data_IF_438053122586
#
_entry.id   IF_438053122586
#
_cell.length_a   1.000
_cell.length_b   1.000
_cell.length_c   1.000
_cell.angle_alpha   90.00
_cell.angle_beta   90.00
_cell.angle_gamma   90.00
#
_symmetry.space_group_name_H-M   'P 1'
#
loop_
_entity.id
_entity.type
_entity.pdbx_description
1 polymer ?
#
# COMPACT_ATOMS: atom_id res chain seq x y z
N UNK A 1 46.29 -26.00 -12.64
CA UNK A 1 47.07 -25.93 -12.56
C UNK A 1 46.92 -24.03 -11.97
N UNK A 2 46.54 -23.82 -10.64
CA UNK A 2 46.41 -22.66 -9.82
C UNK A 2 46.89 -22.33 -8.80
N UNK A 3 48.14 -21.92 -9.14
CA UNK A 3 49.13 -21.10 -8.02
C UNK A 3 48.25 -20.01 -7.14
N UNK A 4 47.59 -20.53 -5.93
CA UNK A 4 47.19 -19.10 -4.83
C UNK A 4 48.12 -17.83 -4.55
N UNK A 5 47.89 -17.09 -4.16
CA UNK A 5 48.92 -15.78 -4.40
C UNK A 5 49.31 -16.38 -2.51
N UNK A 6 48.84 -16.88 -1.96
CA UNK A 6 49.08 -17.52 -0.58
C UNK A 6 50.22 -18.87 -0.35
N UNK A 7 49.80 -19.73 -1.55
CA UNK A 7 51.39 -20.85 -1.88
C UNK A 7 52.52 -19.73 -2.26
N UNK A 8 52.74 -18.97 -3.26
CA UNK A 8 53.77 -17.42 -3.34
C UNK A 8 54.49 -17.32 -2.11
N UNK A 9 53.67 -16.66 -1.34
CA UNK A 9 54.14 -15.77 0.06
C UNK A 9 54.87 -16.89 0.58
N UNK A 10 53.90 -18.45 0.75
CA UNK A 10 54.56 -19.57 2.00
C UNK A 10 55.80 -20.15 1.13
N UNK A 11 55.74 -20.38 -0.12
CA UNK A 11 56.92 -20.61 -0.82
C UNK A 11 58.76 -19.56 -0.88
N UNK A 12 58.52 -18.64 -0.58
CA UNK A 12 59.22 -17.36 -0.55
C UNK A 12 59.60 -17.10 0.92
N UNK A 13 58.91 -17.80 1.61
CA UNK A 13 59.51 -17.56 3.52
C UNK A 13 60.75 -18.49 3.64
N UNK A 14 60.25 -19.83 3.02
CA UNK A 14 61.29 -20.63 3.28
C UNK A 14 62.63 -21.10 2.51
N UNK A 15 62.38 -20.23 1.19
CA UNK A 15 63.52 -20.02 0.04
C UNK A 15 64.42 -18.48 0.33
N UNK A 16 63.91 -17.61 1.41
CA UNK A 16 64.45 -15.81 0.89
C UNK A 16 64.47 -15.82 0.03
N UNK A 17 63.29 -16.05 -0.76
CA UNK A 17 63.52 -15.16 -2.22
C UNK A 17 62.68 -13.97 -2.01
N UNK A 18 62.99 -13.18 -1.74
CA UNK A 18 62.45 -11.53 -1.30
C UNK A 18 61.99 -10.73 -2.12
N UNK A 19 62.21 -11.09 -3.65
CA UNK A 19 61.59 -10.23 -4.59
C UNK A 19 60.54 -10.73 -5.54
N UNK A 20 59.91 -11.86 -5.17
CA UNK A 20 58.81 -12.38 -5.67
C UNK A 20 57.40 -11.51 -4.59
N UNK A 21 57.95 -11.34 -3.53
CA UNK A 21 56.91 -10.85 -2.59
C UNK A 21 57.01 -9.09 -2.53
N UNK A 22 57.96 -8.62 -2.99
CA UNK A 22 58.04 -7.56 -3.73
C UNK A 22 57.11 -7.22 -4.91
N UNK A 23 56.89 -8.06 -5.97
CA UNK A 23 56.54 -8.03 -6.84
C UNK A 23 54.63 -7.99 -6.45
N UNK A 24 54.47 -8.97 -6.11
CA UNK A 24 53.29 -9.34 -5.99
C UNK A 24 52.45 -8.49 -4.84
N UNK A 25 53.41 -7.63 -3.93
CA UNK A 25 52.92 -6.37 -3.03
C UNK A 25 52.53 -5.35 -4.13
N UNK A 26 53.41 -4.83 -4.79
CA UNK A 26 53.11 -4.13 -6.21
C UNK A 26 52.25 -3.86 -6.57
N UNK A 27 51.88 -5.44 -7.29
CA UNK A 27 50.86 -5.27 -8.49
C UNK A 27 49.31 -5.19 -7.58
N UNK A 28 49.35 -6.00 -6.49
CA UNK A 28 47.97 -5.19 -5.91
C UNK A 28 48.01 -3.77 -5.64
N UNK A 29 48.56 -3.27 -4.94
CA UNK A 29 48.91 -1.67 -4.44
C UNK A 29 48.82 -1.01 -6.08
N UNK A 30 49.51 -1.47 -7.10
CA UNK A 30 49.40 -0.54 -7.88
C UNK A 30 47.54 -1.17 -8.92
N UNK A 31 47.21 -2.14 -8.86
CA UNK A 31 45.83 -2.30 -8.75
C UNK A 31 44.59 -1.19 -7.95
N UNK A 32 45.17 -1.40 -6.75
CA UNK A 32 44.20 -0.34 -5.90
C UNK A 32 44.29 0.81 -6.18
N UNK A 33 45.40 1.72 -6.63
CA UNK A 33 45.43 2.81 -7.10
C UNK A 33 44.90 2.80 -8.33
N UNK A 34 45.38 1.82 -9.48
CA UNK A 34 44.09 2.19 -10.39
C UNK A 34 42.53 2.16 -10.03
N UNK A 35 42.11 1.85 -9.90
CA UNK A 35 40.61 1.70 -9.20
C UNK A 35 40.35 2.75 -8.56
N UNK A 36 40.92 3.51 -7.63
CA UNK A 36 40.90 4.81 -6.96
C UNK A 36 40.57 5.32 -7.63
N UNK A 37 41.86 5.86 -8.49
CA UNK A 37 42.29 7.07 -9.61
C UNK A 37 40.48 6.93 -10.46
N UNK A 38 40.57 5.91 -11.09
CA UNK A 38 39.19 6.05 -11.89
C UNK A 38 37.84 6.04 -11.16
N UNK A 39 37.46 5.64 -10.27
CA UNK A 39 36.30 6.18 -9.43
C UNK A 39 36.60 7.46 -8.84
N UNK A 40 37.55 8.15 -8.27
CA UNK A 40 37.95 9.59 -8.73
C UNK A 40 37.81 10.58 -9.97
N UNK A 41 38.34 10.36 -10.77
CA UNK A 41 37.54 10.24 -12.12
C UNK A 41 36.27 10.84 -12.62
N UNK A 42 35.42 9.01 -12.23
CA UNK A 42 34.23 9.28 -12.11
C UNK A 42 33.33 10.20 -11.24
N UNK A 43 33.40 10.41 -10.11
CA UNK A 43 32.96 11.07 -8.97
C UNK A 43 33.35 12.60 -9.62
N UNK A 44 34.17 12.88 -10.39
CA UNK A 44 34.50 14.23 -10.64
C UNK A 44 34.01 14.84 -11.95
N UNK A 45 33.80 13.58 -12.53
CA UNK A 45 33.25 13.41 -13.87
C UNK A 45 31.67 13.81 -13.55
N UNK A 46 30.79 13.17 -12.78
CA UNK A 46 29.84 13.27 -12.41
C UNK A 46 29.51 14.55 -11.79
N UNK A 47 29.91 15.15 -10.46
CA UNK A 47 29.91 16.59 -10.32
C UNK A 47 30.04 16.92 -11.50
N UNK A 48 30.97 17.24 -12.38
CA UNK A 48 30.99 18.14 -13.44
C UNK A 48 29.78 18.31 -14.64
N UNK A 49 29.60 17.13 -14.47
CA UNK A 49 28.55 16.71 -15.62
C UNK A 49 26.97 17.72 -14.76
N UNK A 50 26.64 17.34 -13.75
CA UNK A 50 25.67 18.22 -12.44
C UNK A 50 25.73 19.81 -12.39
N UNK A 51 26.82 19.89 -12.53
CA UNK A 51 27.26 21.13 -12.90
C UNK A 51 27.00 22.04 -13.87
N UNK A 52 27.01 20.97 -15.09
CA UNK A 52 26.93 21.66 -16.63
C UNK A 52 25.44 21.58 -17.04
N UNK A 53 24.41 20.65 -16.48
CA UNK A 53 23.12 20.58 -16.44
C UNK A 53 22.99 22.15 -16.52
N UNK A 54 22.28 22.63 -17.47
CA UNK A 54 21.60 24.10 -17.34
C UNK A 54 20.61 24.10 -16.36
N UNK A 55 20.85 24.52 -14.69
CA UNK A 55 19.62 24.43 -13.91
C UNK A 55 18.85 25.35 -14.62
N UNK A 56 17.52 24.83 -15.12
CA UNK A 56 16.13 25.68 -15.58
C UNK A 56 16.46 26.96 -13.84
N UNK A 57 16.99 28.10 -14.38
CA UNK A 57 16.76 29.04 -13.71
C UNK A 57 15.48 29.93 -13.61
N UNK A 58 14.36 29.54 -13.02
CA UNK A 58 13.32 29.58 -12.86
C UNK A 58 13.58 31.50 -11.84
N UNK A 59 13.33 31.95 -12.70
CA UNK A 59 13.35 33.43 -12.41
C UNK A 59 12.44 33.48 -11.17
N UNK A 60 13.10 33.62 -10.26
CA UNK A 60 11.72 33.98 -9.16
C UNK A 60 11.91 35.48 -8.62
N UNK A 61 12.85 36.33 -8.93
CA UNK A 61 13.46 37.33 -8.87
C UNK A 61 13.39 38.35 -9.51
N UNK A 62 12.17 39.62 -9.47
CA UNK A 62 12.31 40.98 -10.00
C UNK A 62 13.20 41.50 -10.99
N UNK A 63 14.33 41.01 -10.83
CA UNK A 63 15.81 41.88 -11.60
C UNK A 63 16.12 40.77 -12.24
N UNK A 64 15.78 39.38 -12.72
CA UNK A 64 16.12 38.52 -13.60
C UNK A 64 15.33 38.71 -15.07
N UNK A 65 14.33 39.07 -15.04
CA UNK A 65 13.64 39.61 -16.44
C UNK A 65 12.86 40.99 -16.57
N UNK A 66 12.66 41.62 -17.70
CA UNK A 66 11.80 42.63 -17.81
C UNK A 66 10.78 42.59 -17.23
N UNK A 67 9.85 43.87 -16.43
CA UNK A 67 8.51 43.75 -15.33
C UNK A 67 7.60 42.84 -16.03
N UNK A 68 7.47 43.45 -17.47
CA UNK A 68 6.28 42.44 -18.42
C UNK A 68 6.59 41.42 -18.16
N UNK A 69 7.49 40.41 -18.55
CA UNK A 69 7.44 38.96 -19.02
C UNK A 69 7.33 38.43 -17.36
N UNK A 70 8.21 38.96 -16.57
CA UNK A 70 7.93 38.70 -15.00
C UNK A 70 6.24 39.01 -14.53
N UNK A 71 5.42 39.81 -14.81
CA UNK A 71 4.03 40.18 -14.22
C UNK A 71 3.34 39.29 -14.94
N UNK A 72 3.73 38.71 -16.09
CA UNK A 72 2.97 37.61 -16.71
C UNK A 72 3.30 36.20 -16.53
N UNK A 73 4.30 35.47 -16.18
CA UNK A 73 4.60 34.66 -15.89
C UNK A 73 4.07 34.61 -13.88
N UNK A 74 4.09 36.01 -13.61
CA UNK A 74 3.74 35.60 -12.24
C UNK A 74 2.10 35.19 -12.42
N UNK A 75 0.99 36.22 -13.16
CA UNK A 75 -0.11 36.54 -13.30
C UNK A 75 -0.34 35.07 -13.82
N UNK A 76 -0.25 34.16 -14.72
CA UNK A 76 -0.57 33.04 -14.82
C UNK A 76 -0.10 31.99 -14.24
N UNK A 77 1.02 31.92 -13.72
CA UNK A 77 1.08 31.38 -12.48
C UNK A 77 -0.10 31.45 -11.16
N UNK A 78 0.02 32.54 -10.48
CA UNK A 78 -1.59 32.67 -9.89
C UNK A 78 -2.98 32.28 -10.20
N UNK A 79 -2.78 32.25 -11.75
CA UNK A 79 -4.11 31.78 -12.14
C UNK A 79 -4.42 30.44 -12.11
N UNK A 80 -3.00 29.85 -12.44
CA UNK A 80 -3.34 28.28 -12.46
C UNK A 80 -3.21 27.71 -10.91
N UNK A 81 -2.64 28.33 -10.05
CA UNK A 81 -2.57 27.84 -8.46
C UNK A 81 -3.94 28.41 -7.98
N UNK A 82 -4.93 29.34 -8.46
CA UNK A 82 -6.34 29.23 -8.37
C UNK A 82 -6.99 28.72 -8.65
N UNK A 83 -6.83 28.03 -9.93
CA UNK A 83 -7.69 26.82 -10.31
C UNK A 83 -7.40 25.46 -10.21
N UNK A 84 -6.37 25.42 -9.38
CA UNK A 84 -6.12 24.14 -9.10
C UNK A 84 -6.25 24.15 -7.89
N UNK A 85 -6.41 25.26 -6.88
CA UNK A 85 -7.05 25.48 -5.49
C UNK A 85 -8.44 25.19 -5.79
N UNK A 86 -9.35 25.68 -6.66
CA UNK A 86 -10.51 25.64 -6.98
C UNK A 86 -11.04 24.26 -6.99
N UNK A 87 -10.01 23.84 -7.96
CA UNK A 87 -10.68 22.79 -8.71
C UNK A 87 -10.11 21.34 -7.46
N UNK A 88 -9.41 21.94 -6.26
CA UNK A 88 -9.70 20.73 -5.54
C UNK A 88 -11.22 19.64 -5.13
N UNK A 89 -10.75 18.49 -5.28
CA UNK A 89 -12.45 17.95 -5.29
C UNK A 89 -12.79 18.08 -3.58
N UNK A 90 -14.09 18.64 -3.38
CA UNK A 90 -14.42 18.96 -1.87
C UNK A 90 -14.95 17.59 -1.15
N UNK A 91 -14.92 16.93 -0.34
CA UNK A 91 -15.73 15.71 0.19
C UNK A 91 -16.90 15.52 -0.41
N UNK A 92 -17.73 16.81 -0.59
CA UNK A 92 -18.63 17.15 -0.95
C UNK A 92 -19.73 17.01 -2.18
N UNK A 93 -18.85 16.89 -3.01
CA UNK A 93 -18.73 16.52 -4.62
C UNK A 93 -18.57 15.13 -5.14
N UNK A 94 -18.01 14.47 -3.96
CA UNK A 94 -17.90 13.24 -4.47
C UNK A 94 -18.92 12.12 -3.56
N UNK A 95 -19.70 11.89 -4.47
CA UNK A 95 -20.85 11.06 -4.35
C UNK A 95 -21.06 9.70 -5.19
N UNK A 96 -19.98 8.92 -4.89
CA UNK A 96 -19.82 7.46 -5.10
C UNK A 96 -20.56 6.53 -4.59
N UNK A 97 -21.64 6.03 -5.29
CA UNK A 97 -22.38 5.12 -5.40
C UNK A 97 -21.67 3.45 -4.47
N UNK A 98 -21.95 3.23 -3.68
CA UNK A 98 -21.49 2.09 -2.81
C UNK A 98 -20.18 2.55 -2.31
N UNK A 99 -19.62 3.50 -2.11
CA UNK A 99 -18.70 4.28 -1.30
C UNK A 99 -19.29 4.70 -0.10
N UNK A 100 -18.73 4.94 1.33
CA UNK A 100 -18.54 5.92 2.15
C UNK A 100 -18.03 6.87 1.99
N UNK A 101 -18.68 7.97 1.95
CA UNK A 101 -18.32 9.65 1.75
C UNK A 101 -17.10 10.02 2.75
N UNK A 102 -16.18 10.46 1.87
CA UNK A 102 -14.52 11.08 2.86
C UNK A 102 -14.95 11.98 3.94
N UNK A 103 -14.27 11.49 4.93
CA UNK A 103 -14.20 12.33 6.54
C UNK A 103 -15.69 11.97 6.97
N UNK A 104 -16.94 10.82 6.60
CA UNK A 104 -18.09 10.63 7.49
C UNK A 104 -17.11 9.25 8.31
N UNK A 105 -18.73 8.82 9.38
CA UNK A 105 -18.34 7.89 9.28
C UNK A 105 -18.04 6.64 9.14
N UNK A 106 -18.47 6.72 7.57
CA UNK A 106 -18.08 5.71 7.04
C UNK A 106 -17.27 5.57 5.38
N UNK A 107 -16.03 6.51 6.35
CA UNK A 107 -14.65 6.80 5.40
C UNK A 107 -14.35 5.91 5.29
N UNK A 108 -13.58 5.50 3.83
CA UNK A 108 -12.75 4.28 3.30
C UNK A 108 -13.65 2.52 3.50
N UNK A 109 -14.95 2.53 3.66
CA UNK A 109 -15.59 2.01 3.44
C UNK A 109 -16.73 1.69 1.66
N UNK A 110 -16.03 0.56 1.48
CA UNK A 110 -16.68 -0.12 0.47
C UNK A 110 -18.46 -0.83 1.39
N UNK A 111 -19.51 -0.56 0.67
CA UNK A 111 -20.72 -1.15 1.98
C UNK A 111 -20.46 -3.04 0.98
N UNK A 112 -20.81 -2.91 -0.30
CA UNK A 112 -20.82 -3.91 -0.26
C UNK A 112 -20.07 -5.16 -0.02
N UNK A 113 -18.46 -4.99 -0.20
CA UNK A 113 -17.16 -5.60 0.38
C UNK A 113 -17.39 -6.08 1.73
N UNK A 114 -17.79 -5.09 2.73
CA UNK A 114 -18.50 -4.84 4.11
C UNK A 114 -19.00 -5.75 4.53
N UNK A 115 -20.43 -5.55 3.75
CA UNK A 115 -21.62 -6.79 3.81
C UNK A 115 -21.18 -8.39 3.79
N UNK A 116 -20.49 -8.11 2.84
CA UNK A 116 -19.89 -10.12 2.80
C UNK A 116 -18.87 -10.18 3.32
N UNK A 117 -18.00 -9.37 4.12
CA UNK A 117 -17.25 -9.55 5.28
C UNK A 117 -17.96 -10.09 6.12
N UNK A 118 -18.93 -9.72 6.79
CA UNK A 118 -20.00 -9.94 7.95
C UNK A 118 -20.00 -11.25 8.10
N UNK A 119 -20.37 -12.17 6.93
CA UNK A 119 -20.52 -13.46 6.91
C UNK A 119 -19.52 -14.17 8.19
N UNK A 120 -17.91 -14.12 7.08
CA UNK A 120 -16.82 -14.57 8.56
C UNK A 120 -17.09 -14.50 10.14
N UNK A 121 -17.69 -12.61 9.84
CA UNK A 121 -17.48 -12.40 11.69
C UNK A 121 -18.65 -13.87 12.16
N UNK A 122 -19.71 -13.58 11.79
CA UNK A 122 -20.98 -14.69 12.23
C UNK A 122 -20.65 -16.28 11.91
N UNK A 123 -19.66 -16.27 11.84
CA UNK A 123 -19.22 -17.66 11.55
C UNK A 123 -18.12 -17.58 12.40
N UNK A 124 -17.19 -17.20 12.68
CA UNK A 124 -16.40 -17.18 13.58
C UNK A 124 -16.97 -16.66 15.26
N UNK A 125 -18.11 -16.26 15.48
CA UNK A 125 -18.74 -15.86 16.78
C UNK A 125 -19.57 -17.17 17.15
N UNK A 126 -20.00 -18.18 15.89
CA UNK A 126 -20.45 -18.97 15.73
C UNK A 126 -20.13 -20.10 16.64
N UNK A 127 -18.22 -20.10 15.94
CA UNK A 127 -17.68 -21.20 16.11
C UNK A 127 -16.90 -20.82 17.13
N UNK A 128 -16.84 -19.75 18.37
CA UNK A 128 -16.67 -19.46 19.80
C UNK A 128 -17.54 -19.85 20.31
N UNK A 129 -18.83 -19.41 20.61
CA UNK A 129 -20.15 -19.80 20.72
C UNK A 129 -20.09 -21.64 21.03
N UNK A 130 -20.43 -22.48 19.70
CA UNK A 130 -20.27 -23.82 20.36
C UNK A 130 -19.27 -24.42 18.99
N UNK A 131 -18.01 -25.08 19.16
CA UNK A 131 -17.57 -25.49 18.19
C UNK A 131 -17.75 -26.63 17.17
N UNK A 132 -18.97 -27.25 17.19
CA UNK A 132 -20.47 -28.30 16.90
C UNK A 132 -20.62 -27.63 15.38
N UNK A 133 -20.59 -25.70 15.99
CA UNK A 133 -21.33 -25.34 14.58
C UNK A 133 -20.58 -25.11 13.54
N UNK A 134 -19.79 -25.62 13.69
CA UNK A 134 -18.64 -25.51 12.36
C UNK A 134 -19.39 -25.80 10.70
N UNK A 135 -18.93 -24.18 9.71
CA UNK A 135 -19.44 -25.13 9.05
C UNK A 135 -18.55 -26.10 7.93
N UNK A 136 -19.26 -26.77 6.58
CA UNK A 136 -19.00 -27.49 6.03
C UNK A 136 -18.00 -26.75 4.70
N UNK A 137 -16.80 -26.99 3.89
CA UNK A 137 -16.48 -25.84 2.44
C UNK A 137 -17.54 -25.98 2.00
N UNK A 138 -18.05 -26.80 1.21
CA UNK A 138 -19.23 -27.19 0.45
C UNK A 138 -20.60 -26.38 0.94
N UNK A 139 -20.89 -25.70 2.37
CA UNK A 139 -21.87 -25.53 2.39
C UNK A 139 -21.67 -23.52 1.90
N UNK A 140 -23.47 -23.73 1.38
CA UNK A 140 -23.93 -21.61 1.21
C UNK A 140 -24.30 -21.41 2.20
N UNK A 141 -24.07 -20.01 2.15
CA UNK A 141 -24.21 -19.14 3.39
C UNK A 141 -25.64 -19.21 3.55
N UNK A 142 -26.16 -19.23 3.14
CA UNK A 142 -27.95 -19.33 3.05
C UNK A 142 -27.85 -20.62 4.10
N UNK A 143 -26.92 -21.90 3.16
CA UNK A 143 -27.98 -23.27 4.40
C UNK A 143 -27.03 -23.04 5.31
N UNK A 144 -26.06 -22.44 5.47
CA UNK A 144 -25.30 -22.24 7.10
C UNK A 144 -25.97 -21.72 8.06
N UNK A 145 -26.60 -20.12 7.79
CA UNK A 145 -27.99 -19.54 8.57
C UNK A 145 -29.14 -20.55 8.77
N UNK A 146 -29.71 -21.36 7.76
CA UNK A 146 -30.74 -22.24 8.03
C UNK A 146 -30.30 -23.33 9.29
N UNK A 147 -28.88 -23.47 9.30
CA UNK A 147 -27.90 -24.79 10.54
C UNK A 147 -28.20 -23.81 11.72
N UNK A 148 -27.89 -22.51 12.06
CA UNK A 148 -28.48 -21.49 13.19
C UNK A 148 -29.54 -21.55 13.22
N UNK A 149 -30.45 -21.67 12.84
CA UNK A 149 -31.97 -21.20 12.80
C UNK A 149 -32.53 -22.52 13.41
N UNK A 150 -32.00 -23.56 13.18
CA UNK A 150 -32.47 -25.23 13.52
C UNK A 150 -31.83 -25.76 14.85
N UNK A 151 -30.44 -25.30 15.25
CA UNK A 151 -30.03 -25.17 16.56
C UNK A 151 -30.83 -24.37 17.49
N UNK A 152 -31.92 -23.33 17.07
CA UNK A 152 -31.96 -22.25 17.75
C UNK A 152 -31.17 -21.28 18.14
N UNK A 153 -30.48 -21.27 16.98
CA UNK A 153 -29.02 -20.22 17.93
C UNK A 153 -29.38 -18.67 17.95
N UNK A 154 -30.62 -18.71 16.08
CA UNK A 154 -31.07 -17.64 16.05
C UNK A 154 -31.97 -17.50 15.15
N UNK A 155 -33.21 -16.82 15.47
CA UNK A 155 -34.36 -16.19 15.22
C UNK A 155 -34.67 -16.47 13.57
N UNK A 156 -35.32 -17.25 12.79
CA UNK A 156 -35.80 -17.49 11.64
C UNK A 156 -36.15 -16.09 10.72
N UNK A 157 -36.98 -15.34 11.44
CA UNK A 157 -36.70 -13.99 10.83
C UNK A 157 -35.64 -13.27 10.36
N UNK A 158 -34.75 -13.04 11.55
CA UNK A 158 -33.32 -12.06 11.55
C UNK A 158 -32.12 -13.01 10.77
N UNK A 159 -32.50 -14.47 10.35
CA UNK A 159 -31.40 -15.16 9.67
C UNK A 159 -31.92 -14.97 8.20
N UNK A 160 -32.92 -15.27 7.57
CA UNK A 160 -33.47 -15.08 5.96
C UNK A 160 -33.22 -12.85 5.92
N UNK A 161 -33.77 -12.31 6.85
CA UNK A 161 -33.58 -11.16 6.32
C UNK A 161 -32.00 -11.19 5.86
N UNK A 162 -31.25 -11.47 7.14
CA UNK A 162 -29.91 -11.31 6.76
C UNK A 162 -29.36 -12.50 5.70
N UNK A 163 -29.74 -12.69 4.94
CA UNK A 163 -29.32 -13.89 3.83
C UNK A 163 -30.13 -13.19 2.51
N UNK A 164 -30.95 -12.68 2.60
CA UNK A 164 -31.50 -11.62 1.37
C UNK A 164 -30.59 -10.64 1.16
N UNK A 165 -30.33 -9.83 2.37
CA UNK A 165 -29.42 -8.85 2.30
C UNK A 165 -27.95 -8.90 1.89
N UNK A 166 -27.30 -10.50 2.31
CA UNK A 166 -26.13 -10.91 1.83
C UNK A 166 -26.12 -11.09 0.45
N UNK A 167 -27.36 -11.87 0.00
CA UNK A 167 -27.27 -12.41 -1.63
C UNK A 167 -27.56 -11.33 -2.92
N UNK A 168 -27.98 -10.23 -2.38
CA UNK A 168 -28.47 -8.73 -2.84
C UNK A 168 -27.23 -8.19 -2.83
N UNK A 169 -26.47 -8.01 -1.59
CA UNK A 169 -24.63 -7.27 -1.66
C UNK A 169 -23.75 -8.33 -2.64
N UNK A 170 -23.89 -9.97 -2.90
CA UNK A 170 -23.33 -10.50 -3.68
C UNK A 170 -23.38 -10.29 -4.96
N UNK A 171 -24.66 -10.86 -5.65
CA UNK A 171 -25.36 -10.95 -6.58
C UNK A 171 -25.87 -9.59 -7.66
N UNK A 172 -26.35 -8.75 -7.00
CA UNK A 172 -26.48 -7.54 -7.55
C UNK A 172 -25.90 -6.90 -8.19
N UNK A 173 -26.31 -6.86 -9.20
CA UNK A 173 -25.32 -5.66 -9.86
C UNK A 173 -25.34 -3.78 -9.85
N UNK A 174 -26.21 -3.59 -8.98
CA UNK A 174 -26.46 -2.37 -8.48
C UNK A 174 -25.20 -2.10 -7.35
N UNK A 175 -25.50 -0.68 -7.17
CA UNK A 175 -24.36 -1.11 -5.60
C UNK A 175 -25.42 -0.16 -4.79
N UNK A 176 -25.48 -0.47 -3.37
CA UNK A 176 -25.67 0.13 -2.16
C UNK A 176 -25.80 1.26 -1.53
N UNK A 177 -27.04 1.57 -1.64
CA UNK A 177 -26.75 3.02 -0.87
C UNK A 177 -26.37 2.95 1.05
N UNK A 178 -26.06 4.29 1.03
CA UNK A 178 -25.73 4.08 2.77
C UNK A 178 -26.62 3.74 3.62
N UNK A 179 -27.74 4.13 3.01
CA UNK A 179 -29.20 4.16 4.01
C UNK A 179 -29.56 2.52 4.33
N UNK A 180 -29.29 1.56 2.99
CA UNK A 180 -29.69 0.40 2.95
C UNK A 180 -28.75 -0.60 3.81
N UNK A 181 -27.45 -0.08 3.37
CA UNK A 181 -26.17 -0.46 4.27
C UNK A 181 -26.38 -0.21 5.78
N UNK A 182 -26.92 1.01 6.37
CA UNK A 182 -26.76 0.87 7.78
C UNK A 182 -27.77 -0.03 7.96
N UNK A 183 -29.13 -0.26 7.80
CA UNK A 183 -30.04 -0.86 8.28
C UNK A 183 -29.61 -2.04 7.99
N UNK A 184 -28.67 -2.56 6.77
CA UNK A 184 -28.37 -4.66 7.03
C UNK A 184 -27.46 -4.50 8.41
N UNK A 185 -26.49 -3.44 8.56
CA UNK A 185 -25.85 -3.67 9.52
C UNK A 185 -26.03 -3.60 10.95
N UNK A 186 -27.21 -2.89 11.29
CA UNK A 186 -28.00 -3.20 12.42
C UNK A 186 -28.69 -4.48 12.75
N UNK A 187 -29.58 -4.85 11.61
CA UNK A 187 -29.47 -6.78 11.40
C UNK A 187 -28.30 -7.20 11.89
N UNK A 188 -27.38 -7.40 11.15
CA UNK A 188 -26.34 -8.17 11.81
C UNK A 188 -25.45 -7.59 13.06
N UNK A 189 -25.58 -6.83 13.56
CA UNK A 189 -25.77 -6.36 14.94
C UNK A 189 -26.07 -7.03 15.88
N UNK A 190 -27.91 -6.77 15.48
CA UNK A 190 -28.76 -7.78 16.49
C UNK A 190 -28.48 -9.12 16.07
N UNK A 191 -27.47 -9.86 15.05
CA UNK A 191 -27.71 -11.03 14.93
C UNK A 191 -26.45 -11.68 15.77
N UNK A 192 -25.09 -10.94 16.18
CA UNK A 192 -24.30 -11.07 16.48
C UNK A 192 -24.64 -11.01 18.06
N UNK A 193 -25.21 -10.37 18.36
CA UNK A 193 -25.70 -10.31 19.81
C UNK A 193 -26.16 -10.80 20.34
N UNK A 194 -27.07 -12.20 19.58
CA UNK A 194 -27.77 -13.51 19.56
C UNK A 194 -26.37 -14.02 19.93
N UNK A 195 -25.56 -14.20 19.16
CA UNK A 195 -24.26 -14.96 19.20
C UNK A 195 -23.71 -14.94 20.50
N UNK A 196 -24.02 -13.92 21.32
CA UNK A 196 -23.20 -13.80 22.44
C UNK A 196 -22.31 -12.62 22.31
N UNK A 197 -22.11 -11.83 21.16
CA UNK A 197 -21.12 -11.10 20.46
C UNK A 197 -21.26 -9.81 21.56
N UNK A 198 -20.40 -9.55 22.31
CA UNK A 198 -20.36 -8.12 23.15
C UNK A 198 -19.01 -7.16 22.59
N UNK A 199 -19.38 -6.32 22.12
CA UNK A 199 -18.15 -5.76 21.02
C UNK A 199 -17.40 -4.80 22.32
N UNK A 200 -16.36 -5.31 22.40
CA UNK A 200 -14.94 -4.78 23.13
C UNK A 200 -14.99 -4.25 22.08
#
# INVERSE_FOLDING_TARGET
LGISAYDIIRNAKDKEYYPYVYIASGSYFLTGFVTVLLGWCRLNLVKNALANIPKSSMPIKNRDLPNSVFNLITGELTRVSMIAWTGEPKPEDVNLPGWGRPGSDFDDIHFKSSMINTFSLIEQTALKKNSSLKRQPSMSVQRYIDLLIEHRVIDRGLGHAYVEGYERARFSEDEVPQEQYTEFMKLVLQLLRRLGYNGD
#
